data_IF_407513018249
#
_entry.id   IF_407513018249
#
_cell.length_a   1.000
_cell.length_b   1.000
_cell.length_c   1.000
_cell.angle_alpha   90.00
_cell.angle_beta   90.00
_cell.angle_gamma   90.00
#
_symmetry.space_group_name_H-M   'P 1'
#
loop_
_entity.id
_entity.type
_entity.pdbx_description
1 polymer ?
#
# COMPACT_ATOMS: atom_id res chain seq x y z
N UNK A 1 -3.45 17.28 13.57
CA UNK A 1 -3.95 18.53 12.27
C UNK A 1 -2.44 19.08 11.77
N UNK A 2 -1.99 19.76 12.55
CA UNK A 2 -0.60 20.34 11.97
C UNK A 2 0.30 19.98 11.87
N UNK A 3 0.30 18.56 12.79
CA UNK A 3 1.32 17.33 12.71
C UNK A 3 1.03 16.85 11.48
N UNK A 4 0.43 16.24 11.16
CA UNK A 4 0.18 15.32 9.57
C UNK A 4 0.30 16.38 8.87
N UNK A 5 0.12 17.86 8.66
CA UNK A 5 0.01 18.75 7.71
C UNK A 5 1.67 19.00 7.19
N UNK A 6 2.49 18.68 8.64
CA UNK A 6 3.84 18.85 8.58
C UNK A 6 4.75 17.62 8.16
N UNK A 7 4.20 16.15 8.31
CA UNK A 7 4.40 14.99 7.83
C UNK A 7 4.22 15.09 6.27
N UNK A 8 2.64 15.12 5.82
CA UNK A 8 2.52 15.54 4.16
C UNK A 8 3.37 16.61 3.46
N UNK A 9 3.92 17.56 4.18
CA UNK A 9 4.58 18.87 3.62
C UNK A 9 5.95 18.68 3.60
N UNK A 10 6.29 17.57 4.25
CA UNK A 10 8.02 16.58 4.57
C UNK A 10 8.20 15.63 3.68
N UNK A 11 6.95 14.53 3.51
CA UNK A 11 6.40 14.03 2.39
C UNK A 11 6.80 14.57 0.90
N UNK A 12 6.36 15.55 0.74
CA UNK A 12 6.15 16.72 -0.78
C UNK A 12 7.57 17.54 -0.58
N UNK A 13 7.99 17.68 0.48
CA UNK A 13 9.73 17.91 0.36
C UNK A 13 10.66 16.83 -0.03
N UNK A 14 10.59 15.84 0.72
CA UNK A 14 11.42 14.80 0.38
C UNK A 14 11.35 13.98 -0.90
N UNK A 15 10.26 14.66 -1.83
CA UNK A 15 9.88 13.98 -2.95
C UNK A 15 10.57 15.28 -4.05
N UNK A 16 10.65 16.38 -3.62
CA UNK A 16 11.59 17.25 -4.05
C UNK A 16 12.87 17.36 -4.26
N UNK A 17 13.30 16.67 -2.66
CA UNK A 17 14.68 16.73 -3.12
C UNK A 17 15.36 15.36 -3.92
N UNK A 18 14.33 14.27 -4.12
CA UNK A 18 14.93 13.28 -4.87
C UNK A 18 14.91 13.58 -6.40
N UNK A 19 14.04 14.46 -6.36
CA UNK A 19 13.99 15.01 -7.56
C UNK A 19 15.55 15.78 -7.79
N UNK A 20 15.92 16.46 -7.06
CA UNK A 20 17.09 17.18 -7.36
C UNK A 20 18.69 15.99 -7.19
N UNK A 21 18.61 15.57 -6.93
CA UNK A 21 19.32 13.86 -6.52
C UNK A 21 19.34 12.95 -8.28
N UNK A 22 18.31 13.06 -8.56
CA UNK A 22 17.87 12.26 -10.01
C UNK A 22 18.23 13.03 -11.15
N UNK A 23 18.25 14.22 -10.98
CA UNK A 23 18.23 15.05 -12.33
C UNK A 23 19.71 15.71 -12.84
N UNK A 24 20.73 15.56 -12.14
CA UNK A 24 21.65 15.99 -12.17
C UNK A 24 22.66 15.61 -13.61
N UNK A 25 21.66 14.27 -13.92
CA UNK A 25 22.37 13.15 -15.11
C UNK A 25 21.87 12.94 -16.48
N UNK A 26 20.38 13.39 -16.61
CA UNK A 26 19.47 12.82 -17.89
C UNK A 26 18.62 14.17 -18.11
N UNK A 27 18.98 15.20 -17.88
CA UNK A 27 17.97 16.45 -19.23
C UNK A 27 18.82 16.88 -19.79
N UNK A 28 19.19 16.45 -20.76
CA UNK A 28 19.65 17.76 -21.87
C UNK A 28 18.36 18.04 -22.72
N UNK A 29 18.20 19.10 -22.78
CA UNK A 29 16.89 19.97 -23.59
C UNK A 29 17.53 20.01 -25.54
N UNK A 30 16.55 19.51 -25.57
CA UNK A 30 16.41 19.57 -27.81
C UNK A 30 15.11 20.48 -27.21
N UNK A 31 15.28 21.69 -26.95
CA UNK A 31 14.81 23.08 -27.84
C UNK A 31 15.69 23.97 -28.58
N UNK A 32 14.99 23.72 -30.12
CA UNK A 32 15.73 24.41 -31.11
C UNK A 32 16.71 25.77 -30.68
N UNK A 33 17.74 25.93 -31.29
CA UNK A 33 18.05 27.21 -32.10
C UNK A 33 18.66 26.76 -33.27
N UNK A 34 17.80 27.60 -34.03
CA UNK A 34 18.10 27.49 -35.72
C UNK A 34 19.32 28.03 -36.24
N UNK A 35 20.37 27.21 -36.54
CA UNK A 35 21.38 27.76 -37.71
C UNK A 35 21.82 26.53 -38.41
N UNK A 36 21.69 27.36 -39.81
CA UNK A 36 21.72 26.81 -40.93
C UNK A 36 22.76 25.96 -40.81
N UNK A 37 22.50 24.33 -41.59
CA UNK A 37 23.50 23.60 -41.91
C UNK A 37 22.86 22.82 -43.73
N UNK A 38 23.30 22.65 -44.62
CA UNK A 38 22.95 22.22 -45.84
C UNK A 38 22.57 21.00 -45.96
N UNK A 39 21.57 20.03 -45.86
CA UNK A 39 21.80 18.40 -46.21
C UNK A 39 22.06 16.98 -44.85
N UNK A 40 21.14 17.27 -44.01
CA UNK A 40 21.10 16.29 -43.34
C UNK A 40 18.64 16.55 -42.07
N UNK A 41 19.14 15.71 -41.91
CA UNK A 41 17.36 15.76 -40.87
C UNK A 41 17.73 16.46 -40.05
N UNK A 42 17.05 17.57 -39.59
CA UNK A 42 16.94 18.48 -38.18
C UNK A 42 17.01 17.87 -37.32
N UNK A 43 16.43 16.99 -37.27
CA UNK A 43 16.40 15.97 -35.68
C UNK A 43 17.61 14.42 -35.37
N UNK A 44 18.81 14.76 -36.41
CA UNK A 44 19.12 13.28 -36.05
C UNK A 44 20.56 14.07 -35.14
N UNK A 45 21.04 15.02 -35.10
CA UNK A 45 21.79 15.06 -33.77
C UNK A 45 21.34 14.97 -32.53
N UNK A 46 20.07 14.91 -32.42
CA UNK A 46 18.80 14.98 -31.13
C UNK A 46 19.03 13.75 -31.24
N UNK A 47 18.26 12.83 -32.36
CA UNK A 47 18.60 11.22 -31.87
C UNK A 47 19.70 10.66 -31.83
N UNK A 48 20.88 11.15 -31.47
CA UNK A 48 22.14 10.53 -31.86
C UNK A 48 22.80 10.62 -30.48
N UNK A 49 21.98 11.58 -29.23
CA UNK A 49 22.25 11.47 -28.18
C UNK A 49 20.91 11.26 -27.21
N UNK A 50 20.34 11.03 -27.95
CA UNK A 50 18.86 10.69 -27.07
C UNK A 50 19.03 8.79 -26.51
N UNK A 51 19.43 8.80 -25.24
CA UNK A 51 19.32 7.83 -24.90
C UNK A 51 18.25 6.50 -25.02
N UNK A 52 17.47 7.04 -24.93
CA UNK A 52 16.03 6.64 -24.70
C UNK A 52 15.71 5.69 -26.04
N UNK A 53 15.29 6.33 -27.03
CA UNK A 53 15.40 6.31 -28.17
C UNK A 53 15.81 5.10 -28.94
N UNK A 54 17.53 5.10 -28.60
CA UNK A 54 18.53 4.21 -28.90
C UNK A 54 18.29 3.38 -28.32
N UNK A 55 18.48 3.18 -26.82
CA UNK A 55 17.57 1.52 -26.21
C UNK A 55 16.57 1.18 -27.00
N UNK A 56 15.46 2.01 -26.99
CA UNK A 56 14.52 0.77 -27.81
C UNK A 56 14.69 0.48 -28.89
N UNK A 57 15.51 1.21 -29.52
CA UNK A 57 15.90 1.05 -31.12
C UNK A 57 16.69 -0.39 -30.98
N UNK A 58 17.55 -0.59 -30.05
CA UNK A 58 18.94 -1.52 -30.39
C UNK A 58 17.74 -2.95 -29.94
N UNK A 59 16.78 -2.96 -28.73
CA UNK A 59 15.88 -3.95 -27.92
C UNK A 59 14.82 -4.10 -29.41
N UNK A 60 14.38 -3.23 -30.04
CA UNK A 60 13.60 -3.53 -31.36
C UNK A 60 14.52 -4.21 -32.46
N UNK A 61 15.55 -4.08 -32.50
CA UNK A 61 16.39 -4.97 -33.41
C UNK A 61 17.16 -6.31 -32.89
N UNK A 62 17.14 -6.54 -31.77
CA UNK A 62 17.58 -7.54 -31.45
C UNK A 62 16.72 -8.67 -31.18
N UNK A 63 15.31 -8.39 -31.34
CA UNK A 63 14.14 -9.04 -31.29
C UNK A 63 13.86 -9.51 -32.15
N UNK A 64 13.15 -8.30 -33.54
CA UNK A 64 13.04 -8.62 -34.53
C UNK A 64 13.67 -9.26 -35.81
N UNK A 65 14.91 -8.75 -35.74
CA UNK A 65 15.79 -9.20 -36.27
C UNK A 65 16.78 -10.40 -35.56
N UNK A 66 16.43 -11.15 -35.46
CA UNK A 66 17.04 -12.44 -34.68
C UNK A 66 17.75 -13.54 -35.69
N UNK A 67 17.32 -13.38 -36.88
CA UNK A 67 17.89 -14.26 -37.63
C UNK A 67 18.99 -13.17 -38.26
N UNK A 68 19.40 -12.18 -38.13
CA UNK A 68 20.24 -11.69 -38.86
C UNK A 68 21.58 -11.56 -37.78
N UNK A 69 22.94 -11.13 -38.70
CA UNK A 69 24.01 -11.42 -38.36
C UNK A 69 24.09 -10.33 -36.93
N UNK A 70 24.86 -10.30 -36.14
CA UNK A 70 25.44 -9.26 -35.25
C UNK A 70 26.06 -7.89 -35.66
N UNK A 71 26.97 -8.35 -36.90
CA UNK A 71 27.66 -7.64 -37.47
C UNK A 71 27.13 -7.14 -38.67
N UNK A 72 25.74 -7.67 -39.15
CA UNK A 72 25.01 -6.55 -40.38
C UNK A 72 23.87 -5.73 -39.50
N UNK A 73 23.75 -5.92 -38.12
CA UNK A 73 22.86 -5.35 -36.91
C UNK A 73 23.83 -4.31 -36.91
N UNK A 74 25.32 -3.86 -36.24
CA UNK A 74 26.35 -3.27 -35.91
C UNK A 74 26.30 -2.24 -37.32
N UNK A 75 26.34 -2.57 -38.68
CA UNK A 75 26.43 -2.16 -39.61
C UNK A 75 25.09 -1.34 -40.07
N UNK A 76 24.04 -1.66 -39.42
CA UNK A 76 22.95 -0.98 -39.94
C UNK A 76 22.85 0.19 -38.82
N UNK A 77 23.01 0.13 -37.71
CA UNK A 77 23.34 0.59 -36.79
C UNK A 77 24.13 2.05 -36.99
N UNK A 78 25.22 2.23 -37.33
CA UNK A 78 26.00 2.60 -37.60
C UNK A 78 25.95 3.60 -38.89
N UNK A 79 25.13 3.07 -40.10
CA UNK A 79 24.63 4.01 -40.82
C UNK A 79 22.68 4.27 -40.61
N UNK A 80 21.88 3.57 -40.40
CA UNK A 80 20.36 4.09 -40.36
C UNK A 80 20.35 4.59 -38.54
N UNK A 81 20.80 4.33 -37.81
CA UNK A 81 19.92 4.44 -36.37
C UNK A 81 19.58 5.71 -36.32
N UNK A 82 20.10 6.78 -36.52
CA UNK A 82 19.92 8.29 -36.75
C UNK A 82 19.09 8.60 -37.56
N UNK A 83 18.95 8.71 -38.64
CA UNK A 83 18.27 8.46 -40.17
C UNK A 83 19.44 9.43 -40.86
N UNK A 84 20.35 9.79 -40.77
CA UNK A 84 21.67 10.77 -41.00
C UNK A 84 23.07 9.83 -40.87
N UNK A 85 23.06 9.32 -42.59
CA UNK A 85 24.96 8.71 -42.37
C UNK A 85 26.15 9.65 -41.97
N UNK A 86 25.60 10.80 -41.66
CA UNK A 86 26.85 11.77 -41.10
C UNK A 86 26.47 11.70 -39.86
N UNK A 87 25.60 11.44 -39.04
CA UNK A 87 25.92 11.56 -37.41
C UNK A 87 24.99 10.38 -37.01
N UNK A 88 26.58 9.66 -36.25
CA UNK A 88 26.73 8.79 -35.68
C UNK A 88 25.98 8.75 -34.48
N UNK A 89 25.23 7.46 -34.11
CA UNK A 89 24.67 7.31 -32.53
C UNK A 89 26.06 7.44 -31.40
N UNK A 90 25.66 7.90 -30.44
CA UNK A 90 26.36 8.25 -29.10
C UNK A 90 27.08 6.74 -28.55
N UNK A 91 25.83 6.12 -28.56
CA UNK A 91 26.17 4.37 -28.33
C UNK A 91 25.82 3.19 -29.24
N UNK A 92 26.76 2.36 -29.10
CA UNK A 92 26.67 1.38 -30.33
C UNK A 92 26.00 0.45 -29.94
N UNK A 93 25.60 -0.72 -31.03
CA UNK A 93 24.14 -1.59 -31.07
C UNK A 93 24.24 -2.63 -29.73
N UNK A 94 25.44 -3.18 -29.68
CA UNK A 94 25.73 -3.73 -28.39
C UNK A 94 26.01 -3.27 -27.23
N UNK A 95 26.35 -2.10 -27.35
CA UNK A 95 26.54 -1.17 -26.31
C UNK A 95 25.17 -0.82 -25.46
N UNK A 96 24.23 -0.09 -26.45
CA UNK A 96 22.65 0.81 -26.46
C UNK A 96 21.97 -1.05 -26.23
N UNK A 97 21.79 -2.13 -26.24
CA UNK A 97 21.35 -3.44 -26.01
C UNK A 97 21.57 -3.89 -24.71
N UNK A 98 22.71 -3.69 -24.32
CA UNK A 98 23.40 -4.13 -22.64
C UNK A 98 23.19 -3.36 -21.40
N UNK A 99 22.95 -2.33 -21.59
CA UNK A 99 22.30 -0.81 -21.19
C UNK A 99 21.35 -0.69 -20.86
N UNK A 100 20.24 -1.21 -21.71
CA UNK A 100 19.00 -1.47 -21.63
C UNK A 100 17.99 -2.15 -20.49
N UNK A 101 17.97 -1.58 -18.99
CA UNK A 101 17.06 -1.98 -18.33
C UNK A 101 16.03 -1.53 -18.26
N UNK A 102 14.52 -2.16 -18.42
CA UNK A 102 13.54 -2.19 -18.40
C UNK A 102 13.17 -2.06 -17.04
N UNK A 103 13.40 -1.77 -15.86
CA UNK A 103 13.68 -1.39 -14.77
C UNK A 103 13.98 -0.09 -14.37
N UNK A 104 15.03 0.35 -15.28
CA UNK A 104 15.40 1.79 -14.59
C UNK A 104 14.29 3.12 -15.40
N UNK A 105 13.80 2.54 -16.51
CA UNK A 105 13.03 3.24 -17.72
C UNK A 105 11.39 3.24 -16.74
N UNK A 106 11.15 1.84 -16.35
CA UNK A 106 9.83 2.02 -15.68
C UNK A 106 9.84 2.91 -14.56
N UNK A 107 11.41 3.03 -13.17
CA UNK A 107 11.45 3.55 -12.65
C UNK A 107 11.23 5.72 -12.79
N UNK A 108 11.85 5.65 -13.51
CA UNK A 108 11.66 7.08 -14.09
C UNK A 108 10.25 7.33 -14.72
N UNK A 109 9.34 6.51 -15.48
CA UNK A 109 8.22 6.69 -15.90
C UNK A 109 7.42 7.07 -15.10
N UNK A 110 7.56 6.07 -13.67
CA UNK A 110 6.83 5.89 -12.53
C UNK A 110 7.12 7.04 -11.35
N UNK A 111 8.93 7.80 -11.90
CA UNK A 111 8.67 8.64 -10.64
C UNK A 111 7.85 10.39 -11.58
N UNK A 112 7.76 10.30 -12.98
CA UNK A 112 6.87 11.68 -13.39
C UNK A 112 5.61 11.27 -13.50
N UNK A 113 4.75 10.03 -13.88
CA UNK A 113 3.60 9.60 -13.46
C UNK A 113 3.17 9.99 -12.26
N UNK A 114 4.16 9.78 -11.23
CA UNK A 114 3.82 10.47 -9.60
C UNK A 114 3.43 11.87 -9.49
N UNK A 115 4.52 12.51 -10.29
CA UNK A 115 4.37 14.28 -10.36
C UNK A 115 3.20 14.61 -10.62
N UNK A 116 3.03 13.72 -12.30
CA UNK A 116 2.13 14.33 -12.62
C UNK A 116 0.26 14.36 -12.53
N UNK A 117 0.43 13.32 -12.03
CA UNK A 117 -0.59 12.63 -11.42
C UNK A 117 -0.88 13.60 -9.97
N UNK A 118 0.47 13.66 -9.23
CA UNK A 118 0.15 14.84 -7.98
C UNK A 118 -0.35 16.03 -8.38
N UNK A 119 0.16 16.86 -9.39
CA UNK A 119 -0.20 17.57 -9.89
C UNK A 119 -1.90 17.63 -10.52
N UNK A 120 -2.27 16.74 -11.87
CA UNK A 120 -3.31 16.67 -11.84
C UNK A 120 -4.58 16.53 -10.72
N UNK A 121 -4.35 15.85 -9.87
CA UNK A 121 -4.87 15.41 -8.84
C UNK A 121 -4.79 16.98 -7.63
N UNK A 122 -4.01 17.47 -7.48
CA UNK A 122 -3.90 19.26 -6.79
C UNK A 122 -4.59 19.83 -7.87
N UNK A 123 -4.88 20.01 -8.91
CA UNK A 123 -5.21 20.82 -9.79
C UNK A 123 -6.83 20.44 -9.91
N UNK A 124 -7.02 19.14 -9.73
CA UNK A 124 -8.18 18.77 -10.25
C UNK A 124 -9.32 18.63 -8.89
N UNK A 125 -8.43 18.62 -7.33
CA UNK A 125 -9.33 19.23 -6.69
C UNK A 125 -9.31 20.74 -6.01
N UNK A 126 -8.21 21.33 -6.27
CA UNK A 126 -8.14 22.78 -6.12
C UNK A 126 -9.30 23.72 -7.08
N UNK A 127 -9.22 22.94 -8.88
CA UNK A 127 -10.32 23.85 -9.45
C UNK A 127 -12.00 23.92 -8.76
N UNK A 128 -12.36 22.57 -8.32
CA UNK A 128 -13.42 22.87 -7.75
C UNK A 128 -14.15 23.48 -6.63
N UNK A 129 -12.82 23.09 -5.75
CA UNK A 129 -12.92 24.28 -4.64
C UNK A 129 -13.01 25.21 -4.78
N UNK A 130 -11.67 26.17 -5.15
CA UNK A 130 -11.78 27.29 -5.76
C UNK A 130 -13.00 28.32 -6.75
N UNK A 131 -13.64 27.38 -7.59
CA UNK A 131 -14.72 27.79 -8.09
C UNK A 131 -15.96 27.99 -7.02
N UNK A 132 -16.10 26.72 -6.66
CA UNK A 132 -16.96 26.69 -5.27
C UNK A 132 -16.93 28.21 -4.50
N UNK A 133 -15.42 28.50 -4.02
CA UNK A 133 -15.36 29.15 -3.16
C UNK A 133 -15.41 30.52 -3.89
N UNK A 134 -15.36 30.72 -5.05
CA UNK A 134 -15.88 32.05 -6.04
C UNK A 134 -17.33 32.44 -5.88
N UNK A 135 -18.21 31.45 -5.35
CA UNK A 135 -19.45 31.36 -5.81
C UNK A 135 -20.17 32.39 -4.15
N UNK A 136 -19.24 32.47 -3.21
CA UNK A 136 -19.53 33.32 -2.13
C UNK A 136 -19.52 34.75 -2.17
N UNK A 137 -18.69 35.08 -4.01
CA UNK A 137 -18.21 36.21 -3.85
C UNK A 137 -19.73 36.92 -4.72
N UNK A 138 -20.07 37.92 -3.63
CA UNK A 138 -21.41 38.61 -4.46
C UNK A 138 -21.27 38.93 -5.64
N UNK A 139 -21.53 38.98 -7.07
CA UNK A 139 -21.58 39.41 -8.21
C UNK A 139 -20.86 38.35 -9.22
N UNK A 140 -20.51 37.07 -8.88
CA UNK A 140 -19.59 36.05 -9.59
C UNK A 140 -20.34 34.99 -9.76
N UNK A 141 -21.75 34.72 -9.72
CA UNK A 141 -22.60 33.54 -9.68
C UNK A 141 -23.27 33.43 -11.33
N UNK A 142 -23.72 35.05 -11.94
CA UNK A 142 -23.57 34.90 -13.58
C UNK A 142 -22.63 34.21 -14.22
N UNK A 143 -21.08 34.65 -14.03
CA UNK A 143 -20.07 34.37 -15.12
C UNK A 143 -19.91 32.31 -14.91
N UNK A 144 -19.92 32.47 -13.28
CA UNK A 144 -19.67 31.29 -12.72
C UNK A 144 -20.56 29.96 -13.37
N UNK A 145 -22.33 30.24 -13.77
CA UNK A 145 -23.04 29.15 -13.82
C UNK A 145 -23.03 29.19 -15.76
N UNK A 146 -22.39 29.77 -16.17
CA UNK A 146 -21.68 29.71 -17.78
C UNK A 146 -20.76 28.68 -17.87
N UNK A 147 -19.63 29.03 -16.90
CA UNK A 147 -18.58 27.84 -17.44
C UNK A 147 -18.53 26.28 -17.18
N UNK A 148 -19.32 26.65 -15.60
CA UNK A 148 -19.18 25.23 -15.03
C UNK A 148 -19.47 24.17 -15.90
N UNK A 149 -20.57 24.19 -16.49
CA UNK A 149 -20.60 22.62 -17.42
C UNK A 149 -19.48 22.26 -18.02
N UNK A 150 -18.67 23.17 -18.49
CA UNK A 150 -17.39 22.67 -19.52
C UNK A 150 -16.39 22.63 -18.76
N UNK A 151 -15.83 22.88 -16.88
CA UNK A 151 -14.72 22.50 -16.76
C UNK A 151 -14.88 21.67 -15.53
N UNK A 152 -16.28 21.54 -14.87
CA UNK A 152 -16.72 20.55 -13.92
C UNK A 152 -17.06 19.43 -14.56
N UNK A 153 -17.64 19.05 -15.27
CA UNK A 153 -17.95 17.72 -16.04
C UNK A 153 -18.06 17.36 -17.66
N UNK A 154 -16.58 17.29 -17.93
CA UNK A 154 -16.29 17.14 -18.98
C UNK A 154 -16.28 15.55 -19.61
N UNK A 155 -17.14 15.62 -20.49
CA UNK A 155 -17.69 14.15 -20.96
C UNK A 155 -16.43 13.16 -21.52
N UNK A 156 -16.35 12.23 -20.64
CA UNK A 156 -15.00 11.24 -20.88
C UNK A 156 -15.59 10.29 -21.66
N UNK A 157 -16.45 10.44 -22.65
CA UNK A 157 -16.51 9.20 -23.88
C UNK A 157 -16.51 9.70 -25.02
N UNK A 158 -15.70 9.73 -25.33
CA UNK A 158 -15.80 9.84 -27.25
C UNK A 158 -14.15 9.83 -27.57
N UNK A 159 -13.40 8.19 -27.52
CA UNK A 159 -12.89 7.78 -28.88
C UNK A 159 -11.33 8.46 -29.45
N UNK A 160 -10.21 7.33 -28.32
CA UNK A 160 -9.51 7.24 -29.36
C UNK A 160 -8.70 5.81 -28.62
N UNK A 161 -9.49 4.20 -29.25
CA UNK A 161 -8.48 3.23 -28.96
C UNK A 161 -7.72 3.03 -29.72
N UNK A 162 -6.28 3.72 -29.30
CA UNK A 162 -4.89 3.23 -30.04
C UNK A 162 -4.91 1.69 -29.68
N UNK A 163 -5.08 0.97 -30.90
CA UNK A 163 -4.62 -0.89 -30.77
C UNK A 163 -3.25 -0.94 -30.33
N UNK A 164 -2.63 -1.33 -29.20
CA UNK A 164 -1.26 -1.59 -28.82
C UNK A 164 -0.54 -2.35 -29.68
N UNK A 165 0.34 -2.26 -30.51
CA UNK A 165 1.21 -3.30 -31.31
C UNK A 165 1.61 -4.85 -29.88
N UNK A 166 2.12 -5.82 -30.37
CA UNK A 166 2.25 -6.74 -29.39
C UNK A 166 3.18 -6.53 -28.23
N UNK A 167 4.08 -5.75 -28.24
CA UNK A 167 5.40 -5.51 -27.47
C UNK A 167 4.25 -4.66 -26.86
N UNK A 168 3.70 -3.64 -26.85
CA UNK A 168 3.06 -2.63 -25.81
C UNK A 168 2.41 -3.63 -25.31
N UNK A 169 1.34 -4.53 -25.49
CA UNK A 169 1.37 -5.62 -24.73
C UNK A 169 1.86 -6.07 -23.40
N UNK A 170 3.09 -6.57 -23.36
CA UNK A 170 3.86 -6.76 -22.50
C UNK A 170 4.29 -6.19 -21.71
N UNK A 171 4.79 -4.54 -21.71
CA UNK A 171 5.00 -3.36 -21.24
C UNK A 171 3.31 -2.93 -20.51
N UNK A 172 2.27 -3.12 -21.07
CA UNK A 172 1.06 -2.53 -20.63
C UNK A 172 0.81 -3.75 -19.73
N UNK A 173 1.27 -5.29 -19.51
CA UNK A 173 0.95 -6.15 -18.44
C UNK A 173 1.72 -6.08 -17.23
N UNK A 174 3.20 -5.68 -17.86
CA UNK A 174 4.23 -5.33 -16.58
C UNK A 174 3.72 -3.98 -15.59
N UNK A 175 3.23 -3.37 -16.41
CA UNK A 175 3.15 -1.58 -15.66
C UNK A 175 1.82 -2.13 -14.93
N UNK A 176 1.06 -2.82 -15.41
CA UNK A 176 -0.43 -3.39 -14.64
C UNK A 176 -0.16 -4.44 -12.85
N UNK A 177 1.23 -4.96 -13.45
CA UNK A 177 1.69 -6.00 -12.57
C UNK A 177 2.65 -5.30 -11.26
N UNK A 178 3.49 -4.27 -11.90
CA UNK A 178 4.02 -3.15 -10.82
C UNK A 178 2.34 -2.44 -10.05
N UNK A 179 2.04 -2.04 -10.29
CA UNK A 179 0.77 -1.24 -10.05
C UNK A 179 0.14 -1.89 -9.10
N UNK A 180 -0.10 -3.11 -9.26
CA UNK A 180 -1.04 -4.00 -8.42
C UNK A 180 -0.03 -4.05 -7.52
N UNK A 181 1.32 -4.37 -7.72
CA UNK A 181 2.06 -4.73 -6.29
C UNK A 181 2.27 -3.19 -4.90
N UNK A 182 2.51 -2.61 -5.83
CA UNK A 182 2.41 -1.09 -4.61
C UNK A 182 1.16 -1.11 -4.01
N UNK A 183 -0.53 -0.96 -4.76
CA UNK A 183 -1.57 -1.37 -4.24
C UNK A 183 -1.66 -2.14 -3.10
N UNK A 184 -1.05 -3.59 -3.33
CA UNK A 184 -0.51 -4.73 -2.11
C UNK A 184 -0.01 -4.22 -1.35
N UNK A 185 0.83 -3.95 -1.39
CA UNK A 185 1.63 -2.74 -0.30
C UNK A 185 1.22 -2.00 0.17
N UNK A 186 0.26 -0.75 0.09
CA UNK A 186 -0.18 -0.03 0.45
C UNK A 186 -1.21 -0.84 1.75
N UNK A 187 -2.26 -1.45 0.62
CA UNK A 187 -3.22 -2.07 1.63
C UNK A 187 -2.55 -3.40 2.69
N UNK A 188 -1.36 -3.73 2.85
CA UNK A 188 -1.08 -4.29 3.71
C UNK A 188 -0.94 -3.66 4.66
N UNK A 189 0.06 -2.01 4.60
CA UNK A 189 -0.27 -1.56 5.71
C UNK A 189 -1.74 -1.12 6.64
N UNK A 190 -2.68 -1.11 5.71
CA UNK A 190 -3.88 -0.88 6.02
C UNK A 190 -4.45 -2.06 6.92
N UNK A 191 -4.19 -3.15 6.14
CA UNK A 191 -5.36 -4.67 6.90
C UNK A 191 -4.67 -4.32 8.65
N UNK A 192 -2.93 -4.33 8.69
CA UNK A 192 -2.32 -4.10 9.61
C UNK A 192 -2.88 -3.15 10.78
N UNK A 193 -3.10 -1.90 10.20
CA UNK A 193 -3.82 -0.96 11.12
C UNK A 193 -5.30 -1.32 11.24
N UNK A 194 -6.19 -1.47 10.85
CA UNK A 194 -7.77 -2.35 11.04
C UNK A 194 -7.64 -3.16 11.93
N UNK A 195 -6.77 -4.20 11.88
CA UNK A 195 -6.98 -5.09 12.87
C UNK A 195 -6.98 -4.80 14.54
N UNK A 196 -5.47 -3.48 14.75
CA UNK A 196 -5.58 -3.09 15.48
C UNK A 196 -6.29 -2.36 16.52
N UNK A 197 -6.90 -2.73 17.96
CA UNK A 197 -7.45 -1.97 18.41
C UNK A 197 -7.40 -1.11 19.43
N UNK A 198 -6.45 -0.42 18.97
CA UNK A 198 -6.15 0.82 19.65
C UNK A 198 -4.91 1.60 18.26
N UNK A 199 -6.42 1.67 17.37
CA UNK A 199 -5.73 2.38 15.96
C UNK A 199 -6.63 3.88 15.22
N UNK A 200 -5.78 4.64 15.19
CA UNK A 200 -5.87 6.01 14.77
C UNK A 200 -7.56 6.32 14.08
N UNK A 201 -7.90 5.33 13.57
CA UNK A 201 -9.46 5.56 12.98
C UNK A 201 -10.39 5.23 13.36
N UNK A 202 -10.41 4.17 14.54
CA UNK A 202 -11.19 4.26 15.92
C UNK A 202 -11.70 5.33 16.63
N UNK A 203 -10.61 6.09 17.11
CA UNK A 203 -10.28 7.57 17.67
C UNK A 203 -11.24 9.00 16.91
N UNK A 204 -11.37 8.29 15.54
CA UNK A 204 -11.31 9.86 14.81
C UNK A 204 -13.11 9.43 14.03
N UNK A 205 -13.27 8.23 13.65
CA UNK A 205 -14.79 7.44 13.10
C UNK A 205 -15.70 7.52 14.38
N UNK A 206 -15.20 7.16 15.43
CA UNK A 206 -16.08 6.49 16.48
C UNK A 206 -16.70 4.97 15.84
N UNK A 207 -16.13 4.07 14.97
CA UNK A 207 -16.37 3.27 14.72
C UNK A 207 -16.66 1.91 15.84
N UNK A 208 -17.19 1.20 15.86
CA UNK A 208 -17.43 -0.42 17.19
C UNK A 208 -15.75 -0.86 16.26
N UNK A 209 -15.42 -1.58 16.76
CA UNK A 209 -13.96 -2.53 16.46
C UNK A 209 -14.81 -3.75 15.59
N UNK A 210 -15.75 -3.90 16.08
CA UNK A 210 -16.61 -5.19 15.33
C UNK A 210 -16.27 -4.84 13.54
N UNK A 211 -17.03 -3.63 13.27
CA UNK A 211 -16.91 -3.04 12.01
C UNK A 211 -15.40 -2.52 11.46
N UNK A 212 -14.17 -2.26 12.46
CA UNK A 212 -12.73 -2.49 11.85
C UNK A 212 -12.41 -4.36 11.49
N UNK A 213 -13.01 -4.93 12.16
CA UNK A 213 -12.60 -6.01 11.72
C UNK A 213 -13.45 -6.73 10.51
N UNK A 214 -14.53 -6.19 10.55
CA UNK A 214 -15.03 -6.34 8.98
C UNK A 214 -14.21 -5.71 7.88
N UNK A 215 -13.93 -4.84 7.87
CA UNK A 215 -13.06 -3.94 6.75
C UNK A 215 -11.60 -4.33 6.89
N UNK A 216 -10.80 -5.01 7.89
CA UNK A 216 -9.72 -6.14 7.97
C UNK A 216 -9.48 -7.36 7.14
N UNK A 217 -10.96 -8.06 6.88
CA UNK A 217 -11.13 -8.87 6.73
C UNK A 217 -10.90 -8.69 4.78
N UNK A 218 -11.89 -7.23 4.40
CA UNK A 218 -12.39 -7.15 3.18
C UNK A 218 -10.79 -6.93 2.45
N UNK A 219 -10.36 -6.19 2.96
CA UNK A 219 -8.63 -5.52 2.76
C UNK A 219 -7.96 -6.32 2.97
N UNK A 220 -7.83 -7.20 3.59
CA UNK A 220 -7.07 -8.08 3.20
C UNK A 220 -7.15 -9.21 2.13
N UNK A 221 -8.55 -9.60 2.07
CA UNK A 221 -8.91 -10.22 0.35
C UNK A 221 -8.32 -9.50 -1.08
N UNK A 222 -8.75 -8.32 -0.76
CA UNK A 222 -7.77 -7.03 -1.86
C UNK A 222 -6.46 -7.05 -1.82
N UNK A 223 -5.53 -7.04 -0.51
CA UNK A 223 -4.45 -7.20 -0.83
C UNK A 223 -3.69 -7.96 -1.13
N UNK A 224 -4.64 -9.50 -0.97
CA UNK A 224 -3.65 -10.93 -1.78
C UNK A 224 -4.61 -10.99 -3.20
N UNK A 225 -5.76 -10.20 -3.50
CA UNK A 225 -5.60 -9.98 -4.80
C UNK A 225 -4.88 -9.41 -5.75
N UNK A 226 -4.15 -8.44 -5.31
CA UNK A 226 -3.58 -7.39 -5.68
C UNK A 226 -2.37 -8.47 -5.93
N UNK A 227 -2.13 -9.20 -5.21
CA UNK A 227 -0.29 -9.81 -4.96
C UNK A 227 -0.33 -10.97 -5.94
N UNK A 228 -1.49 -11.63 -5.93
CA UNK A 228 -1.72 -12.28 -6.81
C UNK A 228 -1.72 -11.82 -8.19
N UNK A 229 -2.44 -10.55 -8.66
CA UNK A 229 -2.72 -10.46 -10.09
C UNK A 229 -1.01 -9.87 -10.18
N UNK A 230 -0.08 -9.17 -9.45
CA UNK A 230 1.08 -8.68 -9.50
C UNK A 230 1.87 -9.81 -9.85
N UNK A 231 1.95 -11.19 -9.53
CA UNK A 231 2.89 -12.53 -9.23
C UNK A 231 2.14 -13.07 -11.02
N UNK A 232 0.79 -13.02 -11.33
CA UNK A 232 0.67 -13.36 -12.74
C UNK A 232 0.81 -12.51 -13.81
N UNK A 233 0.88 -11.29 -13.28
CA UNK A 233 1.23 -10.25 -14.45
C UNK A 233 2.29 -9.80 -15.05
N UNK A 234 3.22 -10.09 -14.06
CA UNK A 234 4.61 -9.98 -13.71
C UNK A 234 5.49 -11.51 -14.60
N UNK A 235 4.78 -12.24 -13.96
CA UNK A 235 5.41 -13.77 -14.85
C UNK A 235 4.88 -13.92 -16.20
N UNK A 236 3.59 -13.47 -16.67
CA UNK A 236 3.14 -12.81 -18.16
C UNK A 236 4.20 -12.39 -18.76
N UNK A 237 4.40 -11.22 -18.22
CA UNK A 237 5.17 -10.04 -19.31
C UNK A 237 6.94 -10.25 -18.87
N UNK A 238 7.64 -10.99 -18.30
CA UNK A 238 8.91 -11.88 -18.28
C UNK A 238 8.94 -12.86 -19.14
N UNK A 239 7.96 -13.69 -19.68
CA UNK A 239 7.70 -14.84 -20.15
C UNK A 239 7.20 -14.23 -21.36
N UNK A 240 7.14 -13.07 -21.93
CA UNK A 240 6.71 -12.20 -23.30
C UNK A 240 7.78 -11.58 -23.62
N UNK A 241 8.73 -11.02 -22.74
CA UNK A 241 9.75 -10.06 -22.58
C UNK A 241 11.38 -11.45 -23.13
N UNK A 242 10.58 -12.47 -22.46
CA UNK A 242 11.86 -13.79 -22.89
C UNK A 242 13.40 -13.63 -22.01
N UNK A 243 12.73 -12.87 -20.42
CA UNK A 243 14.27 -12.96 -19.53
C UNK A 243 13.65 -14.16 -18.21
N UNK A 244 11.92 -14.44 -18.30
CA UNK A 244 11.90 -15.35 -17.21
C UNK A 244 12.75 -16.43 -16.88
N UNK A 245 13.31 -17.20 -17.75
CA UNK A 245 14.53 -17.91 -17.19
C UNK A 245 15.69 -17.76 -16.77
N UNK A 246 16.18 -16.33 -17.07
CA UNK A 246 17.15 -15.50 -15.70
C UNK A 246 16.62 -15.05 -14.77
N UNK A 247 15.70 -14.77 -14.70
CA UNK A 247 14.95 -13.94 -13.33
C UNK A 247 14.28 -15.13 -12.21
N UNK A 248 14.29 -16.21 -12.75
CA UNK A 248 13.29 -17.02 -11.72
C UNK A 248 13.96 -17.50 -10.69
N UNK A 249 15.52 -17.40 -11.26
CA UNK A 249 16.33 -18.07 -9.57
C UNK A 249 17.22 -16.63 -9.20
N UNK A 250 16.55 -15.14 -10.02
CA UNK A 250 17.40 -14.34 -8.65
C UNK A 250 16.23 -14.47 -7.35
N UNK A 251 17.14 -14.07 -6.26
CA UNK A 251 16.58 -14.25 -4.76
C UNK A 251 15.27 -13.27 -4.43
N UNK A 252 14.91 -12.15 -5.43
CA UNK A 252 13.46 -11.56 -5.38
C UNK A 252 12.66 -11.91 -5.86
N UNK A 253 13.12 -12.82 -6.52
CA UNK A 253 11.92 -13.67 -7.16
C UNK A 253 11.25 -14.60 -6.22
N UNK A 254 12.37 -15.22 -5.69
CA UNK A 254 12.11 -16.42 -4.62
C UNK A 254 11.28 -15.71 -3.37
N UNK A 255 11.62 -14.62 -3.16
CA UNK A 255 11.40 -14.24 -1.94
C UNK A 255 9.62 -13.66 -2.24
N UNK A 256 9.46 -13.28 -3.81
CA UNK A 256 8.22 -12.68 -3.89
C UNK A 256 7.10 -13.80 -4.15
N UNK A 257 7.60 -15.27 -4.52
CA UNK A 257 6.83 -16.45 -4.66
C UNK A 257 6.33 -17.17 -2.91
N UNK A 258 7.77 -17.30 -2.27
CA UNK A 258 7.23 -17.06 -0.61
C UNK A 258 6.44 -16.17 0.09
N UNK A 259 6.36 -14.90 -0.18
CA UNK A 259 5.28 -13.75 0.21
C UNK A 259 4.15 -14.32 -0.32
N UNK A 260 4.09 -14.11 -1.86
CA UNK A 260 2.53 -14.23 -2.08
C UNK A 260 1.99 -16.04 -1.60
N UNK A 261 2.60 -16.70 -1.18
CA UNK A 261 2.26 -18.34 -0.89
C UNK A 261 2.11 -17.84 0.38
N UNK A 262 2.67 -17.37 1.02
CA UNK A 262 2.41 -17.12 2.69
C UNK A 262 0.75 -16.59 2.77
N UNK A 263 0.70 -15.36 1.95
CA UNK A 263 -0.53 -14.74 1.86
C UNK A 263 -2.36 -15.19 1.23
N UNK A 264 -1.43 -16.14 0.43
CA UNK A 264 -2.67 -17.22 -0.45
C UNK A 264 -2.70 -18.41 1.38
N UNK A 265 -1.90 -18.66 2.10
CA UNK A 265 -2.14 -19.82 3.38
C UNK A 265 -2.94 -18.94 4.56
N UNK A 266 -2.94 -17.57 4.27
CA UNK A 266 -3.23 -16.95 5.59
C UNK A 266 -4.66 -16.95 4.64
N UNK A 267 -5.26 -16.48 3.86
CA UNK A 267 -6.55 -16.55 3.46
C UNK A 267 -7.18 -17.49 3.82
N UNK A 268 -6.90 -18.70 3.24
CA UNK A 268 -7.10 -20.27 3.70
C UNK A 268 -7.58 -20.76 4.84
N UNK A 269 -6.48 -20.24 5.71
CA UNK A 269 -6.59 -20.44 6.85
C UNK A 269 -7.22 -19.76 7.30
N UNK A 270 -8.18 -18.48 7.48
CA UNK A 270 -8.78 -17.79 8.03
C UNK A 270 -10.53 -18.16 7.09
N UNK A 271 -10.78 -19.67 6.53
CA UNK A 271 -12.10 -19.81 6.02
C UNK A 271 -12.69 -20.14 7.34
N UNK A 272 -14.21 -20.01 7.39
CA UNK A 272 -15.03 -19.99 8.80
C UNK A 272 -14.43 -21.51 9.08
N UNK A 273 -14.53 -22.34 8.64
CA UNK A 273 -13.89 -24.00 9.26
C UNK A 273 -13.03 -23.84 10.08
N UNK A 274 -11.51 -23.54 10.02
CA UNK A 274 -10.60 -23.52 10.92
C UNK A 274 -11.04 -22.91 12.09
N UNK A 275 -11.43 -21.68 12.11
CA UNK A 275 -11.54 -20.66 13.22
C UNK A 275 -12.91 -21.19 14.49
N UNK A 276 -13.76 -22.02 13.64
CA UNK A 276 -14.97 -22.42 14.79
C UNK A 276 -14.28 -23.96 15.19
N UNK A 277 -13.14 -24.48 14.63
CA UNK A 277 -13.26 -25.82 15.03
C UNK A 277 -12.01 -25.85 16.51
N UNK A 278 -11.14 -24.74 16.22
CA UNK A 278 -9.94 -24.31 17.49
C UNK A 278 -9.23 -23.16 17.09
N UNK A 279 -9.96 -22.36 18.08
CA UNK A 279 -9.56 -20.62 17.90
C UNK A 279 -7.77 -20.31 18.05
N UNK A 280 -7.21 -21.35 18.93
CA UNK A 280 -5.56 -21.39 19.28
C UNK A 280 -4.96 -22.09 17.77
N UNK A 281 -5.69 -23.20 17.40
CA UNK A 281 -4.97 -23.62 16.21
C UNK A 281 -5.37 -23.22 14.79
N UNK A 282 -5.75 -22.13 14.88
CA UNK A 282 -6.03 -20.73 14.02
C UNK A 282 -5.05 -19.73 14.39
N UNK A 283 -5.31 -18.98 15.70
CA UNK A 283 -4.44 -17.67 15.57
C UNK A 283 -2.81 -18.11 15.86
N UNK A 284 -2.42 -19.47 16.15
CA UNK A 284 -0.83 -19.00 16.11
C UNK A 284 -0.07 -19.37 15.12
N UNK A 285 -0.33 -20.12 13.87
CA UNK A 285 0.23 -20.64 12.50
C UNK A 285 -0.41 -19.09 11.86
N UNK A 286 -1.10 -18.08 11.84
CA UNK A 286 -1.77 -17.45 11.73
C UNK A 286 -0.36 -15.87 11.68
N UNK A 287 -0.52 -16.10 12.97
CA UNK A 287 0.46 -14.70 13.35
C UNK A 287 1.88 -15.00 13.10
N UNK A 288 2.57 -16.59 12.82
CA UNK A 288 3.63 -17.03 12.20
C UNK A 288 3.27 -16.56 10.63
N UNK A 289 2.54 -17.53 10.47
CA UNK A 289 2.55 -16.75 8.43
C UNK A 289 2.22 -15.46 8.06
N UNK A 290 1.37 -14.78 8.84
CA UNK A 290 1.53 -13.17 8.93
C UNK A 290 3.53 -12.21 9.01
N UNK A 291 4.30 -12.88 9.84
CA UNK A 291 5.51 -12.74 10.47
C UNK A 291 6.43 -12.97 9.07
N UNK A 292 6.16 -14.26 8.18
CA UNK A 292 6.90 -14.53 7.17
C UNK A 292 6.45 -13.77 5.83
N UNK A 293 5.17 -13.65 5.51
CA UNK A 293 4.67 -12.29 4.63
C UNK A 293 5.71 -11.02 4.96
N UNK A 294 5.55 -10.47 5.91
CA UNK A 294 6.49 -9.54 6.65
C UNK A 294 7.78 -9.25 5.34
N UNK A 295 8.53 -10.57 6.74
CA UNK A 295 10.15 -10.96 5.55
C UNK A 295 9.93 -10.95 4.24
N UNK A 296 8.89 -12.03 3.48
CA UNK A 296 9.05 -12.12 2.94
C UNK A 296 8.78 -10.92 1.38
N UNK A 297 8.22 -9.57 1.97
CA UNK A 297 7.88 -8.62 1.33
C UNK A 297 9.19 -7.64 1.61
N UNK A 298 9.52 -7.53 2.83
CA UNK A 298 11.06 -6.94 2.92
C UNK A 298 12.33 -7.57 2.12
N UNK A 299 12.56 -8.80 1.85
CA UNK A 299 13.70 -9.48 1.00
C UNK A 299 13.53 -9.47 -0.33
N UNK A 300 11.93 -9.49 -0.73
CA UNK A 300 10.88 -9.58 -2.17
C UNK A 300 11.92 -8.04 -2.59
N UNK A 301 11.48 -6.69 -2.00
CA UNK A 301 11.76 -5.62 -2.51
C UNK A 301 13.78 -5.50 -2.25
N UNK A 302 14.08 -5.92 -1.16
CA UNK A 302 15.66 -5.91 -0.58
C UNK A 302 16.56 -6.09 -1.86
N UNK A 303 16.53 -7.23 -2.45
CA UNK A 303 17.08 -7.85 -3.24
C UNK A 303 16.41 -7.62 -4.87
N UNK A 304 15.46 -6.71 -5.02
CA UNK A 304 14.65 -5.87 -6.34
C UNK A 304 15.78 -5.10 -6.32
N UNK A 305 15.79 -4.04 -5.18
CA UNK A 305 16.13 -2.28 -5.34
C UNK A 305 17.06 -2.40 -3.90
N UNK A 306 17.94 -2.33 -4.00
CA UNK A 306 18.05 -2.33 -2.86
C UNK A 306 18.89 -1.24 -2.48
N UNK A 307 18.65 -0.67 -1.14
CA UNK A 307 18.25 1.21 -0.73
C UNK A 307 17.78 2.00 -1.73
N UNK A 308 16.55 1.93 -2.26
CA UNK A 308 15.87 2.47 -3.50
C UNK A 308 14.78 3.78 -2.10
N UNK A 309 14.55 3.37 -0.80
CA UNK A 309 14.74 4.44 -0.06
C UNK A 309 12.91 4.58 0.16
N UNK A 310 12.12 4.64 -1.03
CA UNK A 310 10.59 4.78 -1.26
C UNK A 310 9.91 3.43 -0.81
N UNK A 311 10.23 2.36 -1.34
CA UNK A 311 9.41 1.07 -0.92
C UNK A 311 9.20 0.49 0.41
N UNK A 312 10.84 0.44 0.99
CA UNK A 312 11.24 0.17 2.64
C UNK A 312 10.08 0.79 3.25
N UNK A 313 9.91 1.87 3.10
CA UNK A 313 8.72 2.84 3.93
C UNK A 313 7.49 2.23 4.39
N UNK A 314 6.91 1.36 3.37
CA UNK A 314 6.12 0.49 3.51
C UNK A 314 5.68 -0.11 4.72
N UNK A 315 6.89 -1.16 4.52
CA UNK A 315 7.15 -1.99 5.26
C UNK A 315 7.42 -1.46 6.58
N UNK A 316 8.38 -0.17 6.54
CA UNK A 316 8.84 0.38 7.88
C UNK A 316 7.13 0.82 8.84
N UNK A 317 6.81 1.20 8.15
CA UNK A 317 4.98 1.67 8.57
C UNK A 317 4.35 0.61 8.89
N UNK A 318 4.63 -0.80 8.18
CA UNK A 318 3.96 -2.16 9.15
C UNK A 318 4.31 -2.35 9.94
N UNK A 319 5.48 -2.51 10.27
CA UNK A 319 6.16 -2.89 11.24
C UNK A 319 5.95 -1.79 12.31
N UNK A 320 6.08 -0.66 12.23
CA UNK A 320 5.90 0.46 13.49
C UNK A 320 4.04 0.23 13.78
N UNK A 321 3.52 0.49 12.99
CA UNK A 321 2.12 0.39 13.66
C UNK A 321 1.71 -1.16 14.46
N UNK A 322 2.40 -2.25 13.70
CA UNK A 322 2.32 -3.49 14.56
C UNK A 322 3.02 -3.09 16.09
N UNK A 323 4.16 -2.99 16.29
CA UNK A 323 5.04 -2.77 17.19
C UNK A 323 3.98 -1.55 17.94
N UNK A 324 3.78 -0.32 17.44
CA UNK A 324 3.21 0.00 18.73
C UNK A 324 2.05 -0.37 19.34
N UNK A 325 1.13 -0.79 18.36
CA UNK A 325 0.03 -1.53 19.11
C UNK A 325 0.37 -2.67 19.95
N UNK A 326 1.44 -3.32 19.75
CA UNK A 326 1.75 -4.32 20.70
C UNK A 326 2.48 -3.58 22.04
N UNK A 327 2.89 -2.85 22.11
CA UNK A 327 3.80 -1.43 22.99
C UNK A 327 2.50 -0.99 24.08
N UNK A 328 1.17 -0.72 23.05
CA UNK A 328 0.50 0.28 23.98
C UNK A 328 -1.07 -0.91 25.17
N UNK A 329 -0.66 -1.86 24.27
CA UNK A 329 -1.52 -3.10 25.07
C UNK A 329 -0.46 -3.89 26.10
N UNK A 330 0.28 -3.86 26.37
CA UNK A 330 1.69 -3.97 26.92
C UNK A 330 1.77 -2.46 28.16
N UNK A 331 2.11 -1.29 27.38
CA UNK A 331 1.75 -0.25 28.83
C UNK A 331 0.51 0.09 29.47
N UNK A 332 -0.66 -0.15 28.72
CA UNK A 332 -1.80 -0.57 29.64
C UNK A 332 -2.39 -1.79 30.26
N UNK A 333 -1.43 -2.89 29.97
CA UNK A 333 -1.75 -3.40 31.29
C UNK A 333 -0.48 -3.27 32.46
N UNK A 334 0.89 -2.96 32.24
CA UNK A 334 1.63 -2.29 33.43
C UNK A 334 0.68 -1.24 34.37
N UNK A 335 -0.07 -0.28 33.62
CA UNK A 335 -0.27 0.58 34.11
C UNK A 335 -1.36 0.66 35.19
N UNK A 336 -2.18 -0.84 34.63
CA UNK A 336 -3.41 -1.44 35.50
C UNK A 336 -2.87 -2.34 36.61
N UNK A 337 -1.60 -2.81 36.29
CA UNK A 337 -0.90 -4.03 36.94
C UNK A 337 -1.69 -5.15 37.40
N UNK A 338 -1.37 -6.34 37.82
CA UNK A 338 -2.23 -7.54 38.39
C UNK A 338 -2.55 -7.04 39.38
N UNK A 339 -4.40 -7.37 39.64
CA UNK A 339 -5.26 -7.23 40.54
C UNK A 339 -5.89 -9.10 40.75
N UNK A 340 -6.20 -9.35 41.83
CA UNK A 340 -6.83 -10.02 42.09
C UNK A 340 -8.44 -9.90 42.27
N UNK A 341 -9.31 -10.62 41.75
CA UNK A 341 -10.70 -10.68 41.48
C UNK A 341 -11.31 -11.59 42.72
N UNK A 342 -12.08 -11.12 42.95
CA UNK A 342 -13.97 -12.28 43.93
C UNK A 342 -14.04 -12.65 42.80
N UNK A 343 -14.53 -13.93 43.21
CA UNK A 343 -15.47 -14.77 42.04
C UNK A 343 -17.37 -15.10 42.41
N UNK A 344 -17.58 -14.32 42.36
CA UNK A 344 -19.44 -14.72 42.80
C UNK A 344 -19.97 -15.83 41.92
N UNK A 345 -20.37 -16.53 41.86
CA UNK A 345 -21.30 -17.48 41.18
C UNK A 345 -22.83 -16.55 41.89
N UNK A 346 -23.14 -16.44 41.02
CA UNK A 346 -24.87 -16.00 40.49
C UNK A 346 -25.79 -16.84 40.17
N UNK A 347 -25.39 -17.75 39.30
CA UNK A 347 -26.15 -19.44 38.83
C UNK A 347 -25.30 -19.87 38.35
N UNK A 348 -25.41 -21.44 37.59
CA UNK A 348 -24.88 -22.47 37.02
C UNK A 348 -24.25 -21.77 35.33
N UNK A 349 -24.68 -20.60 35.46
CA UNK A 349 -24.22 -19.99 33.79
C UNK A 349 -23.53 -18.41 34.18
N UNK A 350 -23.66 -17.94 35.11
CA UNK A 350 -23.32 -16.46 35.11
C UNK A 350 -22.52 -16.66 36.34
N UNK A 351 -21.36 -15.59 36.17
CA UNK A 351 -20.22 -15.63 36.85
C UNK A 351 -20.07 -14.07 37.43
N UNK A 352 -19.80 -13.46 38.39
CA UNK A 352 -19.70 -12.17 38.74
C UNK A 352 -18.27 -11.90 39.29
N UNK A 353 -17.44 -11.44 38.49
CA UNK A 353 -16.11 -10.69 38.61
C UNK A 353 -15.71 -9.61 39.52
N UNK A 354 -15.66 -9.17 40.37
CA UNK A 354 -15.50 -8.56 41.43
C UNK A 354 -13.96 -8.07 41.97
N UNK A 355 -13.91 -6.69 41.37
CA UNK A 355 -12.00 -6.28 41.30
C UNK A 355 -12.15 -5.26 41.75
N UNK A 356 -11.11 -5.31 43.47
CA UNK A 356 -11.31 -4.33 44.29
C UNK A 356 -10.48 -3.07 44.02
N UNK A 357 -10.22 -1.77 43.94
CA UNK A 357 -9.18 -0.65 44.41
C UNK A 357 -9.31 -0.18 42.51
N UNK A 358 -10.24 -0.52 41.26
CA UNK A 358 -10.06 0.15 40.00
C UNK A 358 -11.29 1.21 40.26
N UNK A 359 -11.44 2.22 39.97
CA UNK A 359 -12.58 3.44 39.77
C UNK A 359 -11.83 3.83 38.27
N UNK A 360 -12.97 2.94 37.53
CA UNK A 360 -12.84 3.35 35.92
C UNK A 360 -14.44 4.27 35.84
N UNK A 361 -14.27 5.16 34.68
CA UNK A 361 -15.34 6.11 34.79
C UNK A 361 -16.93 5.32 34.71
N UNK A 362 -17.45 5.76 35.31
CA UNK A 362 -18.65 4.87 35.73
C UNK A 362 -20.27 5.41 34.64
N UNK A 363 -20.00 5.48 33.44
CA UNK A 363 -20.62 5.31 32.29
C UNK A 363 -20.79 4.26 31.61
N UNK A 364 -22.36 3.68 31.92
CA UNK A 364 -23.03 2.92 31.09
C UNK A 364 -22.26 2.26 29.65
N UNK A 365 -22.41 1.05 29.77
CA UNK A 365 -21.94 0.25 27.97
C UNK A 365 -20.02 0.73 27.83
N UNK A 366 -19.78 0.57 28.87
CA UNK A 366 -18.09 0.51 28.88
C UNK A 366 -17.91 -1.28 28.77
N UNK A 367 -16.70 -2.15 28.45
CA UNK A 367 -15.95 -3.26 28.18
C UNK A 367 -14.84 -3.04 28.66
N UNK A 368 -13.90 -4.39 29.88
CA UNK A 368 -12.75 -4.51 29.72
C UNK A 368 -12.38 -5.58 29.22
N UNK A 369 -11.16 -5.68 28.79
CA UNK A 369 -10.37 -6.86 28.53
C UNK A 369 -9.65 -7.56 29.56
N UNK A 370 -9.89 -8.48 30.43
CA UNK A 370 -9.31 -9.33 31.11
C UNK A 370 -8.31 -10.34 30.69
N UNK A 371 -7.15 -10.66 31.39
CA UNK A 371 -6.37 -11.32 31.18
C UNK A 371 -6.26 -12.57 32.71
N UNK A 372 -6.47 -13.18 32.12
CA UNK A 372 -6.28 -14.70 33.58
C UNK A 372 -4.74 -15.67 33.70
N UNK A 373 -4.01 -14.71 33.84
CA UNK A 373 -2.93 -15.33 34.27
C UNK A 373 -3.01 -16.76 34.88
N UNK A 374 -3.68 -16.79 36.22
CA UNK A 374 -3.73 -17.86 37.00
C UNK A 374 -4.17 -19.19 36.70
N UNK A 375 -5.57 -18.89 35.96
CA UNK A 375 -6.17 -19.81 35.40
C UNK A 375 -5.49 -20.61 34.13
N UNK A 376 -4.72 -19.66 33.45
CA UNK A 376 -4.26 -20.51 32.54
C UNK A 376 -2.76 -19.62 32.31
N UNK A 377 -2.01 -20.45 32.79
CA UNK A 377 -0.61 -19.85 33.10
C UNK A 377 0.08 -19.91 31.79
N UNK A 378 0.19 -20.67 30.81
CA UNK A 378 0.46 -20.92 29.40
C UNK A 378 -0.17 -20.23 28.04
N UNK A 379 -1.62 -19.67 28.81
CA UNK A 379 -1.71 -18.45 27.19
C UNK A 379 -2.05 -17.16 28.53
N UNK A 380 -1.13 -16.12 29.07
CA UNK A 380 -0.90 -15.43 29.27
C UNK A 380 -1.03 -14.38 28.08
N UNK A 381 -1.17 -14.17 27.34
CA UNK A 381 -1.60 -13.88 25.50
C UNK A 381 -2.79 -13.27 25.33
N UNK A 382 -3.62 -14.18 26.23
CA UNK A 382 -5.14 -13.82 25.94
C UNK A 382 -5.85 -13.30 26.88
N UNK A 383 -7.32 -12.19 25.98
CA UNK A 383 -7.82 -11.29 26.97
C UNK A 383 -9.23 -11.56 26.14
N UNK A 384 -10.49 -11.68 27.42
CA UNK A 384 -11.65 -11.72 26.55
C UNK A 384 -12.43 -10.36 27.12
N UNK A 385 -13.41 -9.74 26.50
CA UNK A 385 -13.95 -8.68 26.78
C UNK A 385 -15.10 -9.10 27.91
N UNK A 386 -15.59 -8.59 28.48
CA UNK A 386 -15.86 -8.62 29.58
C UNK A 386 -16.69 -7.24 29.79
N UNK A 387 -18.39 -7.03 29.56
CA UNK A 387 -18.89 -5.66 30.21
C UNK A 387 -18.62 -5.05 31.62
N UNK A 388 -18.95 -4.65 31.84
CA UNK A 388 -18.39 -3.57 33.32
C UNK A 388 -20.20 -2.89 33.74
N UNK A 389 -20.33 -3.66 35.28
CA UNK A 389 -21.51 -3.75 36.16
C UNK A 389 -20.44 -2.39 36.57
N UNK A 390 -21.54 -1.15 37.43
CA UNK A 390 -21.20 -0.53 38.33
C UNK A 390 -21.63 -0.96 39.93
N UNK A 391 -20.93 -1.38 40.37
CA UNK A 391 -20.84 -1.85 42.08
C UNK A 391 -21.97 -1.20 42.96
N UNK A 392 -22.15 0.67 42.84
CA UNK A 392 -23.11 0.97 43.66
C UNK A 392 -24.43 0.67 42.70
N UNK A 393 -24.83 0.48 41.83
CA UNK A 393 -26.29 0.66 41.34
C UNK A 393 -26.09 -1.05 42.03
N UNK A 394 -25.47 -2.08 42.31
CA UNK A 394 -26.12 -3.35 42.41
C UNK A 394 -25.76 -2.86 44.00
N UNK A 395 -25.15 -2.71 44.26
CA UNK A 395 -25.33 -2.54 46.12
C UNK A 395 -26.74 -1.38 46.82
N UNK A 396 -26.94 -0.42 45.51
CA UNK A 396 -28.12 -0.31 45.84
C UNK A 396 -29.77 -0.90 45.56
N UNK A 397 -29.50 -2.02 44.35
CA UNK A 397 -30.06 -3.12 44.48
C UNK A 397 -30.38 -4.11 45.33
N UNK A 398 -29.44 -4.18 45.74
CA UNK A 398 -29.34 -5.44 47.08
C UNK A 398 -29.78 -4.99 48.22
N UNK A 399 -29.57 -3.10 48.39
CA UNK A 399 -30.38 -2.72 49.82
C UNK A 399 -31.92 -2.73 49.43
N UNK A 400 -32.32 -2.25 47.93
CA UNK A 400 -33.80 -2.40 48.20
C UNK A 400 -34.55 -3.98 48.51
N UNK A 401 -33.77 -5.12 48.09
CA UNK A 401 -33.90 -6.00 47.73
C UNK A 401 -33.52 -6.99 49.51
N UNK A 402 -33.25 -6.20 49.83
CA UNK A 402 -33.00 -6.86 51.81
C UNK A 402 -34.32 -5.92 52.25
N UNK A 403 -34.70 -4.69 52.01
CA UNK A 403 -35.16 -3.63 52.79
C UNK A 403 -36.71 -4.16 52.54
N UNK A 404 -37.34 -5.04 51.46
CA UNK A 404 -38.32 -5.82 50.78
C UNK A 404 -38.63 -6.85 51.79
N UNK A 405 -37.41 -7.66 51.55
CA UNK A 405 -37.70 -9.06 52.38
C UNK A 405 -38.06 -8.92 54.02
N UNK A 406 -37.52 -7.92 54.75
CA UNK A 406 -38.11 -7.61 56.10
C UNK A 406 -39.22 -7.24 56.46
N UNK A 407 -39.74 -7.43 55.29
CA UNK A 407 -41.76 -6.60 55.66
C UNK A 407 -42.35 -8.03 55.43
N UNK A 408 -42.16 -8.94 55.75
CA UNK A 408 -42.91 -10.20 56.34
C UNK A 408 -43.06 -10.67 57.70
N UNK A 409 -44.05 -9.56 58.35
CA UNK A 409 -44.76 -9.59 59.22
C UNK A 409 -45.45 -11.17 59.47
N UNK A 410 -44.79 -12.22 60.07
CA UNK A 410 -46.15 -13.08 60.40
C UNK A 410 -47.16 -12.49 61.23
N UNK A 411 -48.06 -12.24 60.90
CA UNK A 411 -49.43 -12.34 61.78
C UNK A 411 -50.08 -13.62 61.28
#
# INVERSE_FOLDING_TARGET
>A
MRILLVALLSLLASSANAYKTGLMGYGQSCIGTSEHSHGGSPLAPCIATNSDFLHTLAYCLSTRCADVSPSELESYWAGQATGDKTVSAEWTYGSALANYDFNVFFDWEESVQSTYVIILISIGVATPVFFSALGYIPFMNRPIDKIRPYLIYPSTFRGYNIRPLPYLLAELIAYVGYRTGHISFALLLLTVLLFSRNNILLWITDWPFSTSLVLHRWVARLCALHAILHSITLLAAYIRLGTYYTDVHKPYWIWGIVGTLCLVLLLVQSVLWFHRASYEVFLIPYIVLAVFVIFGCWYHIYFWKPFSEVYELWIYMVCAVWFFHRLFRVLRVAKNGVRRASVVELSDKIVRLDISGVRWLSTPGYYAYIYFPTLQPFRLWQNHPFSITNTALLQEAFAAESSHSGDVQMS
#
